data_IF_625686442179
#
_entry.id   IF_625686442179
#
_cell.length_a   1.000
_cell.length_b   1.000
_cell.length_c   1.000
_cell.angle_alpha   90.00
_cell.angle_beta   90.00
_cell.angle_gamma   90.00
#
_symmetry.space_group_name_H-M   'P 1'
#
loop_
_entity.id
_entity.type
_entity.pdbx_description
1 polymer ?
#
# COMPACT_ATOMS: atom_id res chain seq x y z
N UNK A 1 -60.01 -21.41 -33.23
CA UNK A 1 -61.22 -22.07 -32.96
C UNK A 1 -60.37 -22.81 -31.49
N UNK A 2 -59.01 -22.49 -31.27
CA UNK A 2 -58.31 -23.28 -29.98
C UNK A 2 -58.95 -22.63 -28.73
N UNK A 3 -59.42 -21.74 -28.47
CA UNK A 3 -59.97 -21.10 -27.35
C UNK A 3 -61.62 -21.85 -27.43
N UNK A 4 -62.38 -21.96 -28.05
CA UNK A 4 -63.41 -22.98 -28.41
C UNK A 4 -63.15 -24.54 -27.69
N UNK A 5 -62.07 -25.02 -27.94
CA UNK A 5 -61.80 -26.53 -27.74
C UNK A 5 -60.87 -26.34 -26.25
N UNK A 6 -60.37 -25.46 -25.59
CA UNK A 6 -60.11 -25.07 -24.27
C UNK A 6 -60.62 -25.49 -23.30
N UNK A 7 -60.85 -26.99 -22.49
CA UNK A 7 -61.68 -27.28 -21.48
C UNK A 7 -61.55 -26.55 -20.14
N UNK A 8 -60.26 -25.47 -20.30
CA UNK A 8 -60.51 -24.68 -18.88
C UNK A 8 -61.05 -23.59 -19.43
N UNK A 9 -61.67 -23.31 -20.25
CA UNK A 9 -62.45 -21.92 -20.16
C UNK A 9 -63.44 -22.31 -20.25
N UNK A 10 -64.28 -24.13 -20.82
CA UNK A 10 -65.85 -24.10 -20.40
C UNK A 10 -67.08 -23.65 -20.39
N UNK A 11 -66.35 -23.21 -18.94
CA UNK A 11 -67.64 -22.57 -17.96
C UNK A 11 -67.27 -20.63 -18.37
N UNK A 12 -66.44 -20.15 -19.03
CA UNK A 12 -66.05 -18.96 -19.32
C UNK A 12 -66.55 -18.01 -20.64
N UNK A 13 -68.11 -18.64 -20.25
CA UNK A 13 -69.00 -18.13 -21.47
C UNK A 13 -69.01 -16.64 -21.89
N UNK A 14 -67.87 -15.83 -21.46
CA UNK A 14 -67.91 -14.16 -22.36
C UNK A 14 -66.33 -14.58 -22.94
N UNK A 15 -65.63 -15.57 -22.93
CA UNK A 15 -64.60 -15.67 -23.48
C UNK A 15 -64.90 -16.86 -24.55
N UNK A 16 -65.43 -17.52 -24.46
CA UNK A 16 -66.23 -18.58 -24.87
C UNK A 16 -67.33 -17.91 -26.37
N UNK A 17 -67.62 -16.91 -25.75
CA UNK A 17 -68.47 -16.26 -26.95
C UNK A 17 -68.27 -14.92 -28.00
N UNK A 18 -66.76 -14.71 -27.79
CA UNK A 18 -65.75 -13.77 -28.15
C UNK A 18 -66.16 -14.46 -29.87
N UNK A 19 -65.81 -13.32 -30.51
CA UNK A 19 -65.88 -13.22 -32.33
C UNK A 19 -64.35 -12.94 -32.69
N UNK A 20 -63.91 -12.95 -33.79
CA UNK A 20 -62.33 -13.48 -34.30
C UNK A 20 -61.97 -11.74 -34.10
N UNK A 21 -62.67 -10.78 -34.63
CA UNK A 21 -62.29 -9.28 -34.53
C UNK A 21 -62.20 -8.72 -32.88
N UNK A 22 -63.05 -9.58 -31.83
CA UNK A 22 -62.71 -9.09 -29.87
C UNK A 22 -61.50 -9.21 -30.07
N UNK A 23 -61.55 -10.76 -30.39
CA UNK A 23 -60.00 -11.37 -29.78
C UNK A 23 -59.07 -10.97 -30.12
N UNK A 24 -58.85 -10.16 -32.01
CA UNK A 24 -57.91 -9.47 -32.62
C UNK A 24 -57.99 -8.11 -31.81
N UNK A 25 -58.36 -7.42 -31.78
CA UNK A 25 -58.38 -6.11 -31.19
C UNK A 25 -57.82 -6.40 -29.59
N UNK A 26 -58.60 -7.66 -28.90
CA UNK A 26 -57.99 -7.70 -27.62
C UNK A 26 -56.19 -8.38 -27.57
N UNK A 27 -55.96 -9.04 -28.49
CA UNK A 27 -54.43 -9.37 -29.11
C UNK A 27 -53.76 -8.02 -29.39
N UNK A 28 -54.08 -7.38 -30.27
CA UNK A 28 -53.70 -6.05 -30.47
C UNK A 28 -53.54 -5.37 -29.43
N UNK A 29 -54.13 -5.05 -28.26
CA UNK A 29 -53.86 -4.04 -27.22
C UNK A 29 -52.98 -4.86 -26.39
N UNK A 30 -52.93 -6.68 -26.00
CA UNK A 30 -51.99 -6.68 -25.14
C UNK A 30 -51.10 -6.21 -26.05
N UNK A 31 -50.36 -6.88 -27.39
CA UNK A 31 -49.22 -6.35 -27.95
C UNK A 31 -48.70 -5.26 -27.53
N UNK A 32 -49.66 -4.35 -27.83
CA UNK A 32 -49.09 -2.59 -27.51
C UNK A 32 -48.84 -2.66 -26.02
N UNK A 33 -49.62 -3.05 -25.06
CA UNK A 33 -48.89 -3.69 -23.53
C UNK A 33 -47.28 -3.85 -23.67
N UNK A 34 -47.29 -4.97 -24.00
CA UNK A 34 -45.87 -5.67 -24.08
C UNK A 34 -44.59 -5.00 -24.72
N UNK A 35 -45.21 -4.13 -25.87
CA UNK A 35 -44.15 -3.27 -26.62
C UNK A 35 -43.60 -1.96 -25.40
N UNK A 36 -44.84 -1.57 -24.76
CA UNK A 36 -44.37 -0.76 -24.15
C UNK A 36 -43.50 -0.52 -22.68
N UNK A 37 -44.21 -2.13 -22.30
CA UNK A 37 -42.79 -2.57 -21.22
C UNK A 37 -41.41 -2.93 -21.30
N UNK A 38 -41.65 -3.49 -22.78
CA UNK A 38 -39.93 -3.70 -23.55
C UNK A 38 -39.53 -2.78 -23.38
N UNK A 39 -40.02 -1.38 -24.27
CA UNK A 39 -39.60 0.24 -24.04
C UNK A 39 -38.75 0.62 -23.19
N UNK A 40 -39.84 0.09 -22.02
CA UNK A 40 -39.37 1.16 -20.29
C UNK A 40 -38.12 -0.20 -20.11
N UNK A 41 -38.39 -1.63 -20.19
CA UNK A 41 -36.94 -2.09 -19.39
C UNK A 41 -36.02 -2.04 -20.34
N UNK A 42 -35.95 -1.43 -21.90
CA UNK A 42 -35.02 -1.39 -22.39
C UNK A 42 -33.67 0.30 -21.99
N UNK A 43 -35.29 0.49 -21.82
CA UNK A 43 -34.68 2.32 -21.44
C UNK A 43 -34.20 2.27 -20.11
N UNK A 44 -34.23 1.20 -19.25
CA UNK A 44 -33.73 1.25 -17.59
C UNK A 44 -32.26 0.36 -17.60
N UNK A 45 -32.68 -0.44 -18.51
CA UNK A 45 -31.34 -1.24 -19.11
C UNK A 45 -30.08 -0.66 -19.83
N UNK A 46 -30.38 0.82 -20.81
CA UNK A 46 -29.36 1.50 -21.63
C UNK A 46 -28.75 2.87 -19.88
N UNK A 47 -29.76 2.73 -19.21
CA UNK A 47 -29.16 3.85 -18.40
C UNK A 47 -28.28 3.08 -17.03
N UNK A 48 -28.21 1.59 -17.16
CA UNK A 48 -27.98 1.10 -15.84
C UNK A 48 -26.52 0.73 -16.09
N UNK A 49 -25.40 1.44 -15.88
CA UNK A 49 -24.26 0.83 -15.66
C UNK A 49 -23.97 -0.53 -15.11
N UNK A 50 -22.76 -1.12 -15.95
CA UNK A 50 -22.35 -2.67 -15.51
C UNK A 50 -21.99 -2.41 -14.35
N UNK A 51 -21.80 -3.61 -13.91
CA UNK A 51 -21.29 -3.56 -11.99
C UNK A 51 -19.87 -3.53 -12.19
N UNK A 52 -19.47 -3.94 -12.57
CA UNK A 52 -17.56 -4.09 -13.29
C UNK A 52 -17.45 -2.35 -13.47
N UNK A 53 -17.98 -1.56 -14.20
CA UNK A 53 -17.66 -0.43 -14.69
C UNK A 53 -18.46 0.80 -13.42
N UNK A 54 -19.49 0.35 -12.39
CA UNK A 54 -19.35 1.02 -11.51
C UNK A 54 -18.57 0.70 -10.95
N UNK A 55 -17.45 -0.55 -9.76
CA UNK A 55 -16.99 -0.72 -9.15
C UNK A 55 -15.37 -0.31 -10.07
N UNK A 56 -15.48 -0.18 -11.36
CA UNK A 56 -14.07 0.53 -11.72
C UNK A 56 -13.95 2.34 -11.41
N UNK A 57 -15.09 3.07 -11.77
CA UNK A 57 -15.50 4.22 -11.39
C UNK A 57 -15.16 4.22 -9.36
N UNK A 58 -15.66 3.56 -9.12
CA UNK A 58 -15.32 3.70 -7.71
C UNK A 58 -13.83 3.52 -7.09
N UNK A 59 -13.47 2.73 -7.67
CA UNK A 59 -12.13 2.36 -7.81
C UNK A 59 -11.25 3.52 -8.13
N UNK A 60 -11.46 4.21 -9.05
CA UNK A 60 -10.76 5.27 -9.81
C UNK A 60 -11.18 6.51 -8.77
N UNK A 61 -12.11 6.75 -8.28
CA UNK A 61 -12.50 8.12 -7.36
C UNK A 61 -11.41 7.48 -6.28
N UNK A 62 -11.52 6.85 -5.62
CA UNK A 62 -10.46 6.43 -4.67
C UNK A 62 -9.23 6.57 -4.50
N UNK A 63 -8.41 6.23 -5.85
CA UNK A 63 -6.96 6.46 -6.38
C UNK A 63 -6.93 8.05 -6.33
N UNK A 64 -7.62 9.24 -7.05
CA UNK A 64 -7.66 10.33 -7.02
C UNK A 64 -7.83 11.21 -5.83
N UNK A 65 -8.28 10.25 -4.59
CA UNK A 65 -8.51 11.12 -3.41
C UNK A 65 -6.82 10.98 -2.56
N UNK A 66 -6.91 9.38 -3.12
CA UNK A 66 -5.27 9.05 -2.09
C UNK A 66 -4.32 10.28 -2.98
N UNK A 67 -4.25 10.30 -4.08
CA UNK A 67 -3.43 11.19 -4.65
C UNK A 67 -3.48 12.65 -4.53
N UNK A 68 -4.73 13.23 -3.99
CA UNK A 68 -4.82 14.44 -3.67
C UNK A 68 -4.49 14.55 -2.18
N UNK A 69 -4.59 13.73 -1.88
CA UNK A 69 -4.61 13.52 -0.19
C UNK A 69 -2.71 13.56 -0.04
N UNK A 70 -2.10 12.78 -0.64
CA UNK A 70 -1.07 12.51 -0.89
C UNK A 70 0.23 14.67 -1.37
N UNK A 71 -0.36 14.57 -1.85
CA UNK A 71 -0.62 16.31 -2.76
C UNK A 71 0.05 16.69 -1.39
N UNK A 72 -1.26 17.04 -0.54
CA UNK A 72 -1.64 18.01 0.49
C UNK A 72 -0.66 17.95 1.64
N UNK A 73 -0.63 16.26 1.57
CA UNK A 73 0.26 15.92 3.19
C UNK A 73 1.29 16.22 2.65
N UNK A 74 2.26 16.39 1.42
CA UNK A 74 3.71 16.60 1.39
C UNK A 74 3.42 18.05 1.77
N UNK A 75 2.48 19.13 1.12
CA UNK A 75 2.56 20.64 1.19
C UNK A 75 2.78 21.06 2.45
N UNK A 76 1.93 20.26 3.21
CA UNK A 76 1.81 20.27 4.72
C UNK A 76 3.23 20.39 5.80
N UNK A 77 4.06 19.13 4.96
CA UNK A 77 4.85 18.82 5.70
C UNK A 77 6.00 19.37 5.37
N UNK A 78 6.32 20.42 4.02
CA UNK A 78 7.05 21.16 3.60
C UNK A 78 6.77 22.35 4.57
N UNK A 79 5.59 23.04 5.08
CA UNK A 79 5.37 23.86 5.59
C UNK A 79 5.48 23.98 7.23
N UNK A 80 5.93 22.61 7.49
CA UNK A 80 6.28 22.04 8.52
C UNK A 80 4.85 21.78 9.64
N UNK A 81 3.90 21.62 9.35
CA UNK A 81 2.08 21.33 9.35
C UNK A 81 2.06 19.32 9.51
N UNK A 82 1.52 18.98 9.98
CA UNK A 82 1.12 18.28 10.37
C UNK A 82 0.59 17.76 8.91
N UNK A 83 0.40 16.01 8.30
CA UNK A 83 -0.29 15.81 7.26
C UNK A 83 -1.63 15.70 7.69
N UNK A 84 -2.43 15.59 7.08
CA UNK A 84 -4.26 15.69 6.69
C UNK A 84 -4.64 14.23 7.61
N UNK A 85 -5.43 14.36 8.32
CA UNK A 85 -6.29 12.75 8.64
C UNK A 85 -6.67 12.25 7.71
N UNK A 86 -6.44 11.13 7.65
CA UNK A 86 -6.80 9.67 7.12
C UNK A 86 -8.48 9.46 6.78
N UNK A 87 -9.00 9.70 7.77
CA UNK A 87 -10.12 9.63 8.05
C UNK A 87 -11.06 10.61 6.70
N UNK A 88 -10.40 11.49 6.43
CA UNK A 88 -11.05 11.93 5.89
C UNK A 88 -11.44 11.70 4.49
N UNK A 89 -10.52 10.43 3.75
CA UNK A 89 -10.70 9.80 2.86
C UNK A 89 -12.18 8.94 2.87
N UNK A 90 -12.36 8.45 1.60
CA UNK A 90 -13.60 7.32 1.50
C UNK A 90 -12.94 5.69 2.20
N UNK A 91 -13.49 5.02 2.73
CA UNK A 91 -13.23 3.78 3.69
C UNK A 91 -12.63 2.91 2.85
N UNK A 92 -12.50 2.58 1.66
CA UNK A 92 -11.47 2.29 0.73
C UNK A 92 -10.67 2.82 0.64
N UNK A 93 -10.49 3.97 0.19
CA UNK A 93 -8.99 4.89 0.44
C UNK A 93 -8.33 4.93 1.54
N UNK A 94 -9.35 4.86 2.26
CA UNK A 94 -8.63 5.05 3.75
C UNK A 94 -7.79 4.06 3.94
N UNK A 95 -8.88 2.53 3.91
CA UNK A 95 -7.82 1.77 3.88
C UNK A 95 -6.97 0.97 2.86
N UNK A 96 -6.60 1.51 1.87
CA UNK A 96 -5.65 1.71 1.04
C UNK A 96 -4.01 2.44 1.57
N UNK A 97 -4.19 3.73 1.95
CA UNK A 97 -3.28 4.46 2.45
C UNK A 97 -2.81 3.71 3.66
N UNK A 98 -3.31 3.30 4.33
CA UNK A 98 -3.26 2.72 5.65
C UNK A 98 -2.00 1.44 5.50
N UNK A 99 -2.33 0.55 5.04
CA UNK A 99 -1.37 -0.72 4.05
C UNK A 99 -0.18 -0.09 3.13
N UNK A 100 -0.53 1.01 2.21
CA UNK A 100 0.98 1.40 1.79
C UNK A 100 1.71 2.50 2.69
N UNK A 101 1.32 3.16 3.61
CA UNK A 101 1.69 3.64 4.98
C UNK A 101 2.53 2.70 5.53
N UNK A 102 1.58 1.72 6.13
CA UNK A 102 2.54 0.60 6.84
C UNK A 102 3.60 -0.22 5.97
N UNK A 103 3.90 -0.55 4.68
CA UNK A 103 4.64 -0.80 4.12
C UNK A 103 5.76 -0.13 3.59
N UNK A 104 5.59 1.35 3.42
CA UNK A 104 6.00 2.27 3.51
C UNK A 104 7.66 2.39 4.84
N UNK A 105 6.63 2.26 6.12
CA UNK A 105 7.40 2.59 7.14
C UNK A 105 9.12 1.76 7.20
N UNK A 106 9.06 0.46 7.22
CA UNK A 106 10.53 -0.52 7.43
C UNK A 106 10.82 -0.05 6.06
N UNK A 107 10.46 0.68 5.18
CA UNK A 107 12.07 1.17 4.13
C UNK A 107 12.38 2.87 4.71
N UNK A 108 11.56 3.24 5.24
CA UNK A 108 11.96 4.87 5.99
C UNK A 108 12.87 4.24 7.30
N UNK A 109 12.53 3.80 7.64
CA UNK A 109 13.51 3.12 8.69
C UNK A 109 14.73 2.93 8.06
N UNK A 110 14.72 1.57 6.80
CA UNK A 110 16.32 1.57 6.88
C UNK A 110 16.77 2.33 5.86
N UNK A 111 16.46 3.42 5.17
CA UNK A 111 17.16 4.67 4.88
C UNK A 111 17.67 5.57 5.95
N UNK A 112 16.77 5.84 7.33
CA UNK A 112 17.34 6.55 7.96
C UNK A 112 18.66 5.78 8.92
N UNK A 113 18.49 4.25 8.83
CA UNK A 113 19.81 3.43 9.47
C UNK A 113 21.01 3.67 8.33
N UNK A 114 20.75 3.94 7.51
CA UNK A 114 21.62 3.99 6.49
C UNK A 114 22.11 5.80 6.74
N UNK A 115 21.38 6.79 6.79
CA UNK A 115 21.74 8.32 7.22
C UNK A 115 22.38 8.10 8.58
N UNK A 116 22.48 7.25 9.51
CA UNK A 116 23.26 7.13 10.97
C UNK A 116 24.82 6.74 10.49
N UNK A 117 24.69 5.83 9.36
CA UNK A 117 25.88 5.22 9.21
C UNK A 117 26.87 5.82 8.35
N UNK A 118 26.24 6.82 7.58
CA UNK A 118 27.14 7.74 6.55
C UNK A 118 27.48 8.97 7.59
N UNK A 119 26.82 9.12 8.56
CA UNK A 119 27.52 9.87 9.49
C UNK A 119 28.24 9.84 9.64
N UNK A 120 28.14 8.50 10.90
CA UNK A 120 29.49 8.04 11.41
C UNK A 120 30.78 7.39 10.74
N UNK A 121 30.66 7.35 9.74
CA UNK A 121 31.53 6.87 8.66
C UNK A 121 32.42 8.64 8.33
N UNK A 122 31.42 9.64 8.10
CA UNK A 122 32.12 10.95 8.73
C UNK A 122 33.23 11.40 9.33
N UNK A 123 32.51 10.88 10.93
CA UNK A 123 33.40 11.14 11.84
C UNK A 123 34.16 10.35 12.41
N UNK A 124 34.28 8.99 11.34
CA UNK A 124 35.51 8.26 11.07
C UNK A 124 36.29 8.76 10.83
N UNK A 125 35.89 9.34 9.80
CA UNK A 125 37.38 9.90 8.73
C UNK A 125 37.76 11.47 9.19
N UNK A 126 36.88 12.08 9.82
CA UNK A 126 37.27 12.95 10.68
C UNK A 126 38.52 12.77 11.83
N UNK A 127 38.15 11.56 12.54
CA UNK A 127 39.17 11.21 13.12
C UNK A 127 40.37 11.11 12.56
N UNK A 128 40.39 9.95 11.68
CA UNK A 128 41.13 9.86 10.70
C UNK A 128 42.14 10.32 10.62
N UNK A 129 41.36 11.40 10.15
CA UNK A 129 42.16 12.65 9.35
C UNK A 129 43.03 13.55 10.84
N UNK A 130 42.76 13.84 11.89
CA UNK A 130 43.39 14.43 12.76
C UNK A 130 44.45 13.45 13.50
N UNK A 131 43.94 12.27 13.26
CA UNK A 131 45.60 11.35 13.72
C UNK A 131 46.69 11.47 12.69
N UNK A 132 46.27 11.20 11.22
CA UNK A 132 47.52 11.72 10.81
C UNK A 132 48.64 12.61 10.73
N UNK A 133 47.33 13.37 11.29
CA UNK A 133 48.26 14.99 11.59
C UNK A 133 48.58 14.99 12.95
N UNK A 134 48.53 14.23 13.73
CA UNK A 134 49.37 13.96 14.76
C UNK A 134 50.34 13.35 14.64
N UNK A 135 50.73 12.58 13.65
CA UNK A 135 51.51 11.96 13.08
C UNK A 135 51.73 10.43 14.29
N UNK A 136 50.17 10.19 14.26
CA UNK A 136 50.11 8.60 14.52
C UNK A 136 50.39 7.72 13.68
N UNK A 137 51.22 6.58 13.58
CA UNK A 137 51.38 5.52 12.40
C UNK A 137 50.28 5.29 11.62
N UNK A 138 50.85 5.24 10.94
CA UNK A 138 49.54 5.24 9.16
C UNK A 138 49.15 4.08 9.10
N UNK A 139 47.85 4.25 9.87
CA UNK A 139 47.23 2.69 9.80
C UNK A 139 46.41 2.85 8.02
N UNK A 140 46.72 2.06 7.22
CA UNK A 140 46.38 1.86 5.93
C UNK A 140 44.46 1.52 6.03
N UNK A 141 43.78 2.54 5.93
CA UNK A 141 42.39 2.31 5.87
C UNK A 141 41.85 1.74 4.44
N UNK A 142 43.06 2.28 3.24
CA UNK A 142 42.50 1.70 1.97
C UNK A 142 41.84 0.28 2.15
N UNK A 143 42.37 -0.56 2.82
CA UNK A 143 42.32 -2.47 2.61
C UNK A 143 40.78 -2.58 3.60
N UNK A 144 40.03 -1.59 4.14
CA UNK A 144 39.47 -1.97 5.12
C UNK A 144 37.81 -2.02 4.29
N UNK A 145 37.29 -3.20 4.38
CA UNK A 145 35.93 -3.74 3.49
C UNK A 145 34.61 -3.23 4.80
N UNK A 146 33.90 -2.54 4.18
CA UNK A 146 32.82 -2.31 5.24
C UNK A 146 31.61 -3.61 4.90
N UNK A 147 31.58 -4.71 5.29
CA UNK A 147 30.66 -5.55 4.89
C UNK A 147 29.62 -5.73 5.12
N UNK A 148 28.63 -4.95 4.14
CA UNK A 148 27.30 -4.69 4.23
C UNK A 148 26.64 -5.96 4.90
N UNK A 149 26.21 -5.72 6.08
CA UNK A 149 25.27 -6.79 7.04
C UNK A 149 24.95 -6.19 7.88
N UNK A 150 24.35 -5.74 8.78
CA UNK A 150 23.55 -5.44 10.07
C UNK A 150 23.64 -6.73 10.79
N UNK A 151 23.40 -6.69 12.28
CA UNK A 151 23.59 -8.02 12.96
C UNK A 151 22.87 -9.34 12.15
N UNK A 152 22.28 -9.24 11.34
CA UNK A 152 21.38 -10.52 11.16
C UNK A 152 21.85 -10.78 9.47
N UNK A 153 23.44 -10.53 9.10
CA UNK A 153 23.77 -11.30 7.81
C UNK A 153 23.97 -12.39 8.37
N UNK A 154 23.31 -13.20 7.38
CA UNK A 154 23.82 -15.20 7.26
C UNK A 154 25.27 -15.33 7.36
N UNK A 155 26.10 -14.03 6.87
CA UNK A 155 27.42 -14.40 6.63
C UNK A 155 27.90 -13.48 7.99
N UNK A 156 28.09 -14.61 9.39
CA UNK A 156 28.56 -14.65 10.35
C UNK A 156 30.08 -14.29 10.39
N UNK A 157 30.42 -13.32 10.96
CA UNK A 157 32.03 -12.72 11.06
C UNK A 157 33.17 -13.57 10.92
N UNK A 158 32.86 -13.96 9.42
CA UNK A 158 33.96 -14.92 8.97
C UNK A 158 35.63 -13.93 9.29
N UNK A 159 36.11 -13.73 10.42
CA UNK A 159 37.07 -12.48 10.91
C UNK A 159 38.51 -12.64 9.80
N UNK A 160 38.59 -12.36 9.32
CA UNK A 160 40.16 -12.42 8.78
C UNK A 160 40.98 -11.75 9.85
N UNK A 161 41.88 -13.07 10.14
CA UNK A 161 42.47 -12.84 10.93
C UNK A 161 43.65 -11.70 10.73
N UNK A 162 43.84 -10.86 10.56
CA UNK A 162 44.83 -10.14 10.34
C UNK A 162 46.07 -9.86 11.70
N UNK A 163 47.29 -10.02 11.12
CA UNK A 163 48.45 -10.10 12.51
C UNK A 163 48.37 -8.54 13.40
N UNK A 164 48.59 -8.71 14.42
CA UNK A 164 48.23 -7.93 15.46
C UNK A 164 47.09 -7.20 15.95
N UNK A 165 46.85 -7.56 17.09
CA UNK A 165 45.83 -7.32 17.85
C UNK A 165 45.42 -6.38 17.90
N UNK A 166 43.62 -6.65 18.13
CA UNK A 166 42.55 -6.03 18.16
C UNK A 166 42.25 -5.26 15.87
N UNK A 167 41.47 -6.78 15.83
CA UNK A 167 40.39 -6.01 14.25
C UNK A 167 40.13 -5.13 14.21
N UNK A 168 40.87 -4.09 13.50
CA UNK A 168 40.65 -2.60 13.11
C UNK A 168 39.32 -2.00 12.17
N UNK A 169 38.94 -3.01 11.34
CA UNK A 169 38.16 -3.70 10.18
C UNK A 169 36.97 -4.14 11.43
N UNK A 170 36.76 -4.95 12.51
CA UNK A 170 35.75 -5.38 13.20
C UNK A 170 35.35 -4.05 13.74
N UNK A 171 36.54 -3.14 14.42
CA UNK A 171 36.14 -2.35 15.45
C UNK A 171 35.05 -1.02 14.28
N UNK A 172 36.04 -0.82 13.60
CA UNK A 172 35.23 0.31 12.25
C UNK A 172 33.63 -0.37 11.96
N UNK A 173 33.78 -1.61 11.30
CA UNK A 173 32.07 -2.09 11.39
C UNK A 173 31.34 -2.21 12.30
N UNK A 174 32.05 -2.14 13.64
CA UNK A 174 31.03 -2.14 14.71
C UNK A 174 30.87 -0.57 15.08
N UNK A 175 31.67 0.05 14.93
CA UNK A 175 31.01 1.76 15.26
C UNK A 175 30.53 2.12 14.03
N UNK A 176 30.67 2.17 12.59
CA UNK A 176 30.04 2.41 11.37
C UNK A 176 28.44 1.83 11.63
N UNK A 177 28.70 0.43 11.59
CA UNK A 177 27.14 -0.50 10.97
C UNK A 177 26.50 -0.65 11.74
N UNK A 178 27.02 -0.14 13.17
CA UNK A 178 26.06 -1.05 14.49
C UNK A 178 25.58 0.33 15.23
N UNK A 179 24.89 0.96 14.31
CA UNK A 179 23.59 1.28 15.70
C UNK A 179 23.44 0.86 16.84
N UNK A 180 23.67 1.54 17.60
CA UNK A 180 23.35 0.72 19.01
C UNK A 180 21.89 0.28 19.46
N UNK A 181 22.20 -0.66 19.42
CA UNK A 181 20.46 -1.83 19.73
C UNK A 181 20.21 -1.01 21.36
N UNK A 182 19.30 -0.82 21.82
CA UNK A 182 19.05 -1.09 23.30
C UNK A 182 18.94 -2.07 24.03
N UNK A 183 19.13 -3.20 23.31
CA UNK A 183 18.35 -4.71 23.48
C UNK A 183 17.90 -5.49 24.28
N UNK A 184 16.75 -3.59 25.08
CA UNK A 184 15.53 -3.83 26.06
C UNK A 184 14.10 -3.80 25.47
N UNK A 185 14.46 -2.88 24.29
CA UNK A 185 13.15 -2.66 24.17
C UNK A 185 12.88 -3.58 22.99
N UNK A 186 11.08 -3.76 22.67
CA UNK A 186 10.56 -4.77 22.06
C UNK A 186 10.92 -4.71 20.75
N UNK A 187 11.07 -3.98 19.90
CA UNK A 187 11.64 -3.70 18.89
C UNK A 187 13.55 -3.78 18.91
N UNK A 188 13.67 -4.72 19.69
CA UNK A 188 14.88 -4.73 19.54
C UNK A 188 15.13 -6.30 20.11
N UNK A 189 14.29 -6.81 20.77
CA UNK A 189 14.09 -8.40 21.16
C UNK A 189 13.19 -8.80 20.31
N UNK A 190 12.55 -8.61 19.34
CA UNK A 190 11.88 -9.33 18.12
C UNK A 190 12.40 -9.53 17.05
N UNK A 191 13.45 -10.25 16.96
CA UNK A 191 13.88 -10.59 15.44
C UNK A 191 12.73 -10.18 14.05
N UNK A 192 11.40 -10.14 13.88
CA UNK A 192 10.49 -9.78 13.61
C UNK A 192 10.20 -8.04 13.68
N UNK A 193 10.87 -7.82 14.47
CA UNK A 193 10.36 -6.40 14.57
C UNK A 193 10.95 -5.20 13.42
N UNK A 194 10.01 -4.28 12.56
CA UNK A 194 10.66 -3.67 11.51
C UNK A 194 11.20 -2.24 11.84
N UNK A 195 10.59 -1.99 12.73
CA UNK A 195 10.80 -0.57 13.36
C UNK A 195 12.36 -0.07 14.26
N UNK A 196 12.48 0.43 14.06
CA UNK A 196 14.21 1.16 14.55
C UNK A 196 13.51 1.35 16.16
N UNK A 197 14.45 0.89 17.25
CA UNK A 197 14.58 1.53 18.62
C UNK A 197 14.84 2.89 18.52
N UNK A 198 14.19 3.84 19.82
CA UNK A 198 13.84 4.68 20.54
C UNK A 198 15.84 4.94 20.41
N UNK A 199 16.36 4.04 21.23
CA UNK A 199 18.20 4.92 21.09
C UNK A 199 18.79 4.83 20.11
N UNK A 200 18.40 4.05 18.52
CA UNK A 200 18.70 3.74 17.56
C UNK A 200 18.07 5.56 16.75
N UNK A 201 16.64 6.06 17.20
CA UNK A 201 16.19 7.26 16.86
C UNK A 201 16.95 8.33 17.39
N UNK A 202 17.26 8.46 18.40
CA UNK A 202 18.35 9.43 19.38
C UNK A 202 19.44 9.77 18.84
N UNK A 203 20.29 8.38 18.18
CA UNK A 203 21.21 8.94 17.63
C UNK A 203 21.13 9.73 16.23
N UNK A 204 20.23 10.47 16.03
CA UNK A 204 19.65 11.20 15.06
C UNK A 204 20.08 12.89 15.24
N UNK A 205 19.89 13.00 17.00
CA UNK A 205 20.49 14.56 17.45
C UNK A 205 21.32 14.72 18.11
#
# INVERSE_FOLDING_TARGET
EELRRDNALLFQHMVQGMNTDMIAKRCDYRMRQMEKECEAREKVLKNRKPANVAAAEKALQAVREMEKWETEARISNLSGNDAPPLEKLSSDAEQIMRERLDEREPLIDRLREIEIQVRACKDLANETREAIMRGDQYVNYSHITLKAGGPNSKDGNAIAKGADGEDIEARINLQVLKVPACGTCECCRDRGCRKLCKRRLEARK
#
